data_IF_824583303077
#
_entry.id   IF_824583303077
#
_cell.length_a   1.000
_cell.length_b   1.000
_cell.length_c   1.000
_cell.angle_alpha   90.00
_cell.angle_beta   90.00
_cell.angle_gamma   90.00
#
_symmetry.space_group_name_H-M   'P 1'
#
loop_
_entity.id
_entity.type
_entity.pdbx_description
1 polymer ?
#
# COMPACT_ATOMS: atom_id res chain seq x y z
N UNK A 1 -32.18 10.26 20.01
CA UNK A 1 -31.39 11.10 18.86
C UNK A 1 -30.02 11.64 19.49
N UNK A 2 -29.42 12.03 19.89
CA UNK A 2 -28.26 12.41 21.30
C UNK A 2 -27.43 10.46 20.99
N UNK A 3 -28.26 9.64 21.23
CA UNK A 3 -27.78 7.81 20.79
C UNK A 3 -27.64 7.59 19.56
N UNK A 4 -27.85 8.31 18.71
CA UNK A 4 -27.83 8.29 17.29
C UNK A 4 -26.41 8.70 16.72
N UNK A 5 -26.13 9.92 17.46
CA UNK A 5 -24.41 10.92 17.29
C UNK A 5 -23.54 9.94 17.83
N UNK A 6 -23.80 9.45 19.19
CA UNK A 6 -22.82 8.58 19.55
C UNK A 6 -22.42 7.15 19.54
N UNK A 7 -23.47 6.38 18.53
CA UNK A 7 -22.88 5.59 17.67
C UNK A 7 -22.45 5.15 16.69
N UNK A 8 -22.56 6.53 16.25
CA UNK A 8 -22.47 6.49 14.79
C UNK A 8 -21.33 7.41 14.18
N UNK A 9 -21.19 8.58 15.31
CA UNK A 9 -20.06 9.58 15.03
C UNK A 9 -18.60 8.71 14.91
N UNK A 10 -18.48 7.23 15.66
CA UNK A 10 -17.27 6.52 15.99
C UNK A 10 -17.22 5.75 14.36
N UNK A 11 -18.16 5.73 13.84
CA UNK A 11 -18.49 4.59 12.42
C UNK A 11 -17.77 5.39 11.42
N UNK A 12 -17.99 6.63 11.02
CA UNK A 12 -17.71 7.23 9.56
C UNK A 12 -16.03 7.46 9.13
N UNK A 13 -15.35 6.79 9.81
CA UNK A 13 -13.95 6.81 9.77
C UNK A 13 -13.62 5.50 9.69
N UNK A 14 -12.64 4.41 8.61
CA UNK A 14 -12.44 3.30 8.92
C UNK A 14 -10.97 3.07 10.22
N UNK A 15 -11.92 2.64 10.89
CA UNK A 15 -10.57 1.68 12.06
C UNK A 15 -9.28 2.17 12.09
N UNK A 16 -8.79 3.57 11.99
CA UNK A 16 -7.78 3.76 12.63
C UNK A 16 -7.24 5.33 13.05
N UNK A 17 -8.56 5.90 12.39
CA UNK A 17 -8.85 7.25 12.27
C UNK A 17 -9.56 8.09 13.57
N UNK A 18 -9.45 7.34 14.92
CA UNK A 18 -10.21 7.89 15.97
C UNK A 18 -9.42 9.35 16.46
N UNK A 19 -10.57 9.97 16.94
CA UNK A 19 -10.44 11.12 17.20
C UNK A 19 -10.48 12.41 16.62
N UNK A 20 -11.49 13.63 16.77
CA UNK A 20 -11.63 14.86 16.17
C UNK A 20 -12.70 14.67 15.02
N UNK A 21 -14.19 14.22 15.73
CA UNK A 21 -15.12 14.96 14.63
C UNK A 21 -16.34 14.83 15.71
N UNK A 22 -16.14 15.23 17.13
CA UNK A 22 -17.76 15.15 18.01
C UNK A 22 -18.29 16.20 18.08
N UNK A 23 -17.92 17.85 17.24
CA UNK A 23 -18.83 18.96 17.95
C UNK A 23 -18.94 19.78 16.30
N UNK A 24 -17.84 19.57 15.03
CA UNK A 24 -18.11 20.89 14.29
C UNK A 24 -18.29 20.81 13.12
N UNK A 25 -19.00 19.82 12.91
CA UNK A 25 -18.94 19.21 11.19
C UNK A 25 -20.51 19.41 10.70
N UNK A 26 -21.41 19.57 11.61
CA UNK A 26 -22.93 19.19 11.42
C UNK A 26 -23.88 20.36 11.50
N UNK A 27 -23.95 20.94 10.73
CA UNK A 27 -25.03 21.82 11.32
C UNK A 27 -26.52 21.28 11.15
N UNK A 28 -26.79 20.68 12.64
CA UNK A 28 -27.93 20.18 12.49
C UNK A 28 -29.09 20.86 13.13
N UNK A 29 -29.73 21.56 11.77
CA UNK A 29 -31.02 21.92 12.00
C UNK A 29 -32.04 21.02 12.67
N UNK A 30 -32.16 21.76 13.83
CA UNK A 30 -33.46 20.18 14.37
C UNK A 30 -34.86 20.68 14.10
N UNK A 31 -34.99 19.51 12.82
CA UNK A 31 -36.76 19.30 12.81
C UNK A 31 -36.86 17.90 11.96
N UNK A 32 -37.94 17.31 12.52
CA UNK A 32 -37.98 16.33 12.58
C UNK A 32 -38.22 15.62 11.49
N UNK A 33 -37.70 14.62 10.46
CA UNK A 33 -37.60 14.48 9.30
C UNK A 33 -36.51 14.87 8.39
N UNK A 34 -35.31 15.99 8.55
CA UNK A 34 -34.81 16.20 7.89
C UNK A 34 -33.10 15.66 7.64
N UNK A 35 -32.87 15.19 6.59
CA UNK A 35 -31.32 14.64 6.35
C UNK A 35 -30.11 15.23 6.96
N UNK A 36 -29.48 14.75 7.87
CA UNK A 36 -28.07 15.38 7.94
C UNK A 36 -27.47 15.93 6.24
N UNK A 37 -26.99 16.85 6.35
CA UNK A 37 -26.00 17.88 5.82
C UNK A 37 -24.89 18.28 6.07
N UNK A 38 -24.12 18.06 4.88
CA UNK A 38 -22.48 17.89 5.38
C UNK A 38 -22.02 18.86 4.52
N UNK A 39 -21.26 19.66 4.09
CA UNK A 39 -20.59 20.39 3.10
C UNK A 39 -19.35 19.79 2.63
N UNK A 40 -18.93 19.82 1.47
CA UNK A 40 -18.36 18.94 1.01
C UNK A 40 -16.77 19.81 1.31
N UNK A 41 -16.82 21.12 0.97
CA UNK A 41 -15.22 21.80 1.65
C UNK A 41 -15.11 21.61 3.32
N UNK A 42 -15.78 21.22 4.04
CA UNK A 42 -15.71 20.91 5.10
C UNK A 42 -14.98 19.12 5.16
N UNK A 43 -15.84 18.45 4.34
CA UNK A 43 -15.28 17.29 4.50
C UNK A 43 -14.01 17.44 3.72
N UNK A 44 -13.51 18.01 3.17
CA UNK A 44 -12.23 17.79 2.05
C UNK A 44 -11.16 18.32 3.19
N UNK A 45 -11.43 19.50 4.21
CA UNK A 45 -10.47 19.92 4.87
C UNK A 45 -10.35 18.82 6.11
N UNK A 46 -11.47 18.09 6.83
CA UNK A 46 -11.26 16.90 7.92
C UNK A 46 -10.29 15.90 7.40
N UNK A 47 -10.52 15.50 5.60
CA UNK A 47 -9.65 14.75 5.12
C UNK A 47 -8.10 15.08 5.27
N UNK A 48 -7.58 16.02 4.92
CA UNK A 48 -6.21 16.56 5.28
C UNK A 48 -6.24 17.33 6.53
N UNK A 49 -6.44 17.21 7.34
CA UNK A 49 -6.07 17.63 8.82
C UNK A 49 -5.21 16.37 9.23
N UNK A 50 -4.79 17.47 10.79
CA UNK A 50 -4.01 16.44 11.13
C UNK A 50 -4.45 15.41 12.12
N UNK A 51 -4.04 14.30 11.83
CA UNK A 51 -4.63 13.06 12.60
C UNK A 51 -3.51 12.48 13.49
N UNK A 52 -3.93 12.40 14.83
CA UNK A 52 -2.95 11.53 15.74
C UNK A 52 -2.96 9.83 16.03
N UNK A 53 -2.01 9.55 15.88
CA UNK A 53 -1.58 8.22 15.81
C UNK A 53 -1.10 7.67 17.42
N UNK A 54 -1.95 7.26 17.91
CA UNK A 54 -1.82 6.72 19.47
C UNK A 54 -0.70 5.22 19.19
N UNK A 55 0.29 4.82 20.13
CA UNK A 55 1.23 3.68 20.35
C UNK A 55 2.47 3.95 18.88
N UNK A 56 2.62 4.92 18.81
CA UNK A 56 3.42 4.82 17.79
C UNK A 56 4.86 4.87 18.83
N UNK A 57 5.77 4.06 18.47
CA UNK A 57 7.03 4.48 19.40
C UNK A 57 8.58 4.80 18.24
N UNK A 58 8.86 6.01 18.73
CA UNK A 58 9.37 7.19 18.15
C UNK A 58 11.06 6.70 18.03
N UNK A 59 11.59 5.95 16.69
CA UNK A 59 13.11 5.31 16.34
C UNK A 59 13.85 6.22 17.07
N UNK A 60 13.74 7.83 17.67
CA UNK A 60 14.85 8.65 18.21
C UNK A 60 15.02 8.55 19.92
N UNK A 61 13.63 8.48 19.91
CA UNK A 61 13.16 8.83 21.57
C UNK A 61 13.03 7.42 22.56
N UNK A 62 13.04 6.28 21.53
CA UNK A 62 12.25 5.29 21.77
C UNK A 62 10.98 5.08 22.84
N UNK A 63 10.21 6.15 22.96
CA UNK A 63 9.49 6.35 23.42
C UNK A 63 8.00 5.87 22.98
N UNK A 64 7.21 5.69 23.54
CA UNK A 64 5.74 5.45 22.93
C UNK A 64 4.67 6.36 22.91
N UNK A 65 4.98 7.93 22.40
CA UNK A 65 3.99 9.13 22.90
C UNK A 65 3.01 9.16 21.77
N UNK A 66 3.48 8.04 20.68
CA UNK A 66 2.47 8.86 19.37
C UNK A 66 2.82 9.69 18.60
N UNK A 67 2.32 9.76 17.52
CA UNK A 67 2.93 10.24 16.03
C UNK A 67 1.49 11.39 15.67
N UNK A 68 2.07 12.44 15.00
CA UNK A 68 0.98 12.89 13.84
C UNK A 68 1.09 12.24 12.51
N UNK A 69 0.16 12.35 11.31
CA UNK A 69 0.10 12.03 10.51
C UNK A 69 -0.96 12.79 9.83
N UNK A 70 -0.14 13.57 8.77
CA UNK A 70 -0.79 14.29 7.73
C UNK A 70 -0.66 13.80 6.27
N UNK A 71 -2.02 13.99 5.34
CA UNK A 71 -1.79 13.56 4.12
C UNK A 71 -1.67 14.75 3.04
N UNK A 72 -1.05 15.14 2.19
CA UNK A 72 -1.03 16.00 1.14
C UNK A 72 -1.03 15.57 -0.12
N UNK A 73 -1.39 16.21 -1.16
CA UNK A 73 -1.69 16.03 -2.71
C UNK A 73 -0.01 15.90 -3.10
N UNK A 74 0.93 15.54 -3.87
CA UNK A 74 2.21 15.41 -4.29
C UNK A 74 1.44 16.30 -6.02
N UNK A 75 0.90 15.54 -6.81
CA UNK A 75 0.17 15.16 -7.52
C UNK A 75 -1.13 15.76 -8.04
N UNK A 76 -1.41 16.61 -9.31
CA UNK A 76 -3.07 16.97 -9.16
C UNK A 76 -3.38 16.15 -10.37
N UNK A 77 -4.29 15.41 -10.72
CA UNK A 77 -4.09 14.28 -11.84
C UNK A 77 -5.04 15.35 -12.96
N UNK A 78 -5.78 14.85 -14.34
CA UNK A 78 -6.40 15.89 -15.17
C UNK A 78 -7.97 15.40 -14.76
N UNK A 79 -8.50 14.31 -14.18
CA UNK A 79 -9.66 13.75 -13.79
C UNK A 79 -9.43 13.36 -12.18
N UNK A 80 -10.43 13.74 -11.18
CA UNK A 80 -10.25 13.45 -9.44
C UNK A 80 -11.27 12.61 -9.39
N UNK A 81 -11.34 11.45 -8.81
CA UNK A 81 -12.76 10.73 -8.35
C UNK A 81 -12.75 11.42 -6.77
N UNK A 82 -13.85 11.36 -6.07
CA UNK A 82 -14.31 11.66 -5.14
C UNK A 82 -15.42 11.08 -4.87
N UNK A 83 -14.91 9.86 -3.69
CA UNK A 83 -15.59 9.32 -2.86
C UNK A 83 -16.34 9.25 -2.08
N UNK A 84 -17.45 9.68 -1.49
CA UNK A 84 -18.01 9.94 -0.10
C UNK A 84 -18.24 8.87 0.37
N UNK A 85 -17.69 8.96 1.45
CA UNK A 85 -17.59 6.90 2.55
C UNK A 85 -19.18 7.28 3.22
N UNK A 86 -20.07 7.07 2.94
CA UNK A 86 -21.89 7.20 3.10
C UNK A 86 -22.06 5.07 4.02
N UNK A 87 -21.21 4.63 3.55
CA UNK A 87 -20.94 3.43 4.10
C UNK A 87 -20.31 3.07 5.66
N UNK A 88 -21.02 2.96 7.14
CA UNK A 88 -20.21 3.01 8.13
C UNK A 88 -21.22 1.10 9.18
N UNK A 89 -19.79 0.96 9.54
CA UNK A 89 -20.40 0.06 10.16
C UNK A 89 -21.04 0.03 11.45
N UNK A 90 -22.35 -0.22 12.18
CA UNK A 90 -22.71 0.10 13.11
C UNK A 90 -22.40 -0.72 14.47
N UNK A 91 -21.33 0.39 15.39
CA UNK A 91 -20.81 0.00 16.55
C UNK A 91 -21.69 -1.26 17.34
N UNK A 92 -22.80 -1.59 17.04
CA UNK A 92 -24.05 -2.51 18.16
C UNK A 92 -24.03 -3.31 17.60
N UNK A 93 -24.19 -3.88 16.01
CA UNK A 93 -24.95 -4.51 15.45
C UNK A 93 -23.42 -5.46 14.45
N UNK A 94 -22.48 -4.66 14.56
CA UNK A 94 -21.45 -4.86 13.52
C UNK A 94 -21.68 -4.81 11.92
N UNK A 95 -23.21 -4.62 11.39
CA UNK A 95 -24.01 -4.37 10.02
C UNK A 95 -23.55 -3.11 9.61
N UNK A 96 -23.29 -3.16 8.38
CA UNK A 96 -22.93 -2.18 7.25
C UNK A 96 -24.41 -1.52 6.82
N UNK A 97 -24.57 -0.27 7.58
CA UNK A 97 -25.53 0.37 7.25
C UNK A 97 -24.67 2.03 5.94
N UNK A 98 -25.73 2.53 5.29
CA UNK A 98 -25.74 3.41 4.78
C UNK A 98 -26.14 4.73 5.34
N UNK A 99 -25.09 5.73 5.26
CA UNK A 99 -25.38 6.96 5.84
C UNK A 99 -27.12 7.71 4.93
N UNK A 100 -27.88 7.70 5.82
CA UNK A 100 -28.87 9.55 4.72
C UNK A 100 -28.27 10.30 5.27
N UNK A 101 -27.03 10.60 4.17
CA UNK A 101 -27.13 12.51 4.29
C UNK A 101 -26.71 12.71 2.91
N UNK A 102 -27.28 14.22 2.89
CA UNK A 102 -27.21 14.86 1.78
C UNK A 102 -25.48 15.47 2.29
N UNK A 103 -24.80 15.71 0.68
CA UNK A 103 -23.69 16.01 0.71
C UNK A 103 -24.30 17.46 0.18
N UNK A 104 -23.51 18.37 0.37
CA UNK A 104 -23.53 19.87 -0.45
C UNK A 104 -22.19 20.10 -0.96
N UNK A 105 -22.25 19.61 -2.47
CA UNK A 105 -21.32 19.71 -3.44
C UNK A 105 -20.37 21.16 -3.56
N UNK A 106 -19.70 21.21 -4.33
CA UNK A 106 -18.73 22.60 -4.66
C UNK A 106 -18.70 22.47 -5.83
N UNK A 107 -19.52 22.97 -7.04
CA UNK A 107 -18.94 22.82 -8.28
C UNK A 107 -17.55 22.59 -8.94
N UNK A 108 -17.12 23.97 -8.25
CA UNK A 108 -15.49 24.49 -8.34
C UNK A 108 -15.03 23.98 -7.22
N UNK A 109 -13.82 23.49 -7.06
CA UNK A 109 -12.94 22.79 -6.07
C UNK A 109 -11.65 22.86 -5.94
N UNK A 110 -11.38 23.88 -5.51
CA UNK A 110 -9.63 24.40 -5.13
C UNK A 110 -9.36 23.66 -3.98
N UNK A 111 -8.25 23.04 -4.10
CA UNK A 111 -7.04 22.10 -3.37
C UNK A 111 -5.61 22.25 -3.65
N UNK A 112 -6.06 23.79 -3.94
CA UNK A 112 -4.20 24.23 -3.61
C UNK A 112 -3.70 24.18 -2.39
N UNK A 113 -4.19 24.41 -1.68
CA UNK A 113 -3.97 24.45 -0.08
C UNK A 113 -3.12 23.14 0.28
N UNK A 114 -3.37 22.36 -0.14
CA UNK A 114 -3.33 20.13 0.21
C UNK A 114 -2.23 20.43 -0.61
N UNK A 115 -1.42 21.03 -1.69
CA UNK A 115 -0.21 20.20 -2.19
C UNK A 115 0.79 20.08 -1.23
N UNK A 116 1.26 19.53 -1.29
CA UNK A 116 2.71 18.56 -0.60
C UNK A 116 4.06 19.28 -0.85
N UNK A 117 4.65 19.73 -0.25
CA UNK A 117 6.10 20.10 -0.46
C UNK A 117 6.91 19.12 -0.79
N UNK A 118 6.95 18.04 0.06
CA UNK A 118 7.69 17.14 0.40
C UNK A 118 8.62 17.63 1.75
N UNK A 119 9.74 16.82 2.33
CA UNK A 119 10.75 17.90 2.91
C UNK A 119 10.95 18.84 3.09
N UNK A 120 10.64 19.78 3.58
CA UNK A 120 11.28 21.00 4.09
C UNK A 120 12.84 21.29 4.53
N UNK A 121 13.36 22.51 4.68
CA UNK A 121 14.88 22.44 4.95
C UNK A 121 15.13 22.65 6.05
N UNK A 122 14.39 22.97 6.96
CA UNK A 122 14.58 22.86 8.58
C UNK A 122 13.57 21.22 9.43
N UNK A 123 13.46 20.52 8.56
CA UNK A 123 12.60 19.26 8.68
C UNK A 123 13.82 18.03 8.76
N UNK A 124 13.91 17.02 9.99
CA UNK A 124 15.12 16.15 9.98
C UNK A 124 14.38 15.26 9.90
N UNK A 125 14.62 14.41 8.68
CA UNK A 125 14.57 13.02 9.09
C UNK A 125 14.22 12.16 9.99
N UNK A 126 13.47 11.37 10.59
CA UNK A 126 13.44 9.96 11.72
C UNK A 126 14.63 9.06 10.53
N UNK A 127 15.37 8.60 11.72
CA UNK A 127 15.97 7.77 11.40
C UNK A 127 15.49 6.43 10.22
N UNK A 128 15.98 6.07 9.72
CA UNK A 128 15.72 4.64 9.35
C UNK A 128 15.60 3.55 10.60
N UNK A 129 14.32 3.05 11.63
CA UNK A 129 14.47 2.31 12.41
C UNK A 129 15.80 0.96 12.56
N UNK A 130 16.70 1.62 13.41
CA UNK A 130 17.98 1.24 12.99
C UNK A 130 17.87 -0.62 12.73
N UNK A 131 18.09 -1.13 11.89
CA UNK A 131 18.75 -2.37 11.21
C UNK A 131 19.20 -2.58 12.64
N UNK A 132 18.49 -3.23 12.81
CA UNK A 132 19.26 -4.11 14.31
C UNK A 132 20.71 -4.91 13.37
N UNK A 133 21.65 -4.49 14.09
CA UNK A 133 22.79 -4.89 13.40
C UNK A 133 23.60 -5.95 13.89
N UNK A 134 22.59 -6.80 14.38
CA UNK A 134 22.99 -7.90 15.03
C UNK A 134 22.01 -8.94 13.77
N UNK A 135 23.30 -10.19 13.61
CA UNK A 135 22.96 -11.17 12.47
C UNK A 135 21.25 -12.01 12.64
N UNK A 136 20.52 -12.21 12.03
CA UNK A 136 19.03 -12.34 12.11
C UNK A 136 19.12 -13.58 13.03
N UNK A 137 18.07 -13.57 13.76
CA UNK A 137 18.04 -14.86 14.91
C UNK A 137 17.67 -16.21 13.96
N UNK A 138 18.11 -16.98 14.25
CA UNK A 138 17.93 -18.45 13.83
C UNK A 138 16.53 -19.00 13.83
N UNK A 139 15.91 -19.01 13.12
CA UNK A 139 14.24 -19.78 12.72
C UNK A 139 14.24 -21.15 13.46
N UNK A 140 13.23 -20.89 14.32
CA UNK A 140 12.78 -21.94 14.90
C UNK A 140 12.41 -23.51 14.36
N UNK A 141 12.20 -23.48 13.14
CA UNK A 141 12.37 -24.51 12.32
C UNK A 141 14.00 -25.06 11.74
N UNK A 142 14.58 -24.10 11.19
CA UNK A 142 16.22 -24.55 11.31
C UNK A 142 16.85 -24.97 12.99
N UNK A 143 16.36 -24.56 13.95
CA UNK A 143 16.86 -25.08 15.07
C UNK A 143 16.19 -26.08 15.92
N UNK A 144 14.84 -26.36 15.01
CA UNK A 144 14.53 -27.93 15.50
C UNK A 144 14.78 -28.82 14.92
N UNK A 145 15.68 -28.77 13.10
CA UNK A 145 16.32 -29.83 12.45
C UNK A 145 17.68 -30.01 13.10
N UNK A 146 18.55 -28.99 13.27
CA UNK A 146 19.75 -28.63 14.27
C UNK A 146 19.54 -29.41 15.60
N UNK A 147 19.01 -29.15 16.75
CA UNK A 147 18.79 -30.07 17.84
C UNK A 147 18.59 -31.64 17.21
N UNK A 148 17.55 -32.02 16.20
CA UNK A 148 18.08 -33.38 16.12
C UNK A 148 19.23 -33.68 16.02
N UNK A 149 19.97 -33.13 14.83
CA UNK A 149 21.52 -33.44 14.56
C UNK A 149 22.20 -33.70 15.38
N UNK A 150 22.06 -32.66 16.37
CA UNK A 150 23.25 -32.32 17.68
C UNK A 150 22.92 -34.06 18.27
N UNK A 151 21.51 -34.56 18.99
CA UNK A 151 20.87 -35.41 19.29
C UNK A 151 21.78 -36.87 18.67
N UNK A 152 21.92 -36.66 17.27
CA UNK A 152 22.68 -37.81 16.61
C UNK A 152 24.11 -37.84 16.66
N UNK A 153 24.76 -36.60 17.01
CA UNK A 153 26.08 -36.35 17.74
C UNK A 153 26.87 -35.23 17.20
N UNK A 154 26.30 -34.74 15.98
CA UNK A 154 26.81 -33.63 15.27
C UNK A 154 26.96 -32.11 16.03
N UNK A 155 28.15 -31.96 15.52
CA UNK A 155 28.60 -30.05 16.03
C UNK A 155 27.12 -29.18 15.69
N UNK A 156 27.58 -28.47 17.07
CA UNK A 156 26.34 -27.22 16.58
C UNK A 156 26.66 -26.43 15.81
N UNK A 157 27.49 -26.15 15.40
CA UNK A 157 27.42 -25.15 14.21
C UNK A 157 27.36 -25.67 12.65
N UNK A 158 27.48 -27.05 12.76
CA UNK A 158 27.71 -27.66 11.84
C UNK A 158 26.07 -28.20 11.45
N UNK A 159 25.64 -28.32 12.77
CA UNK A 159 24.14 -29.15 12.28
C UNK A 159 23.01 -27.67 12.22
N UNK A 160 23.76 -26.76 12.68
CA UNK A 160 23.02 -24.89 11.98
C UNK A 160 23.47 -24.99 10.65
N UNK A 161 24.43 -25.32 10.22
CA UNK A 161 24.63 -24.95 8.58
C UNK A 161 23.91 -25.77 7.84
N UNK A 162 23.73 -27.11 8.05
CA UNK A 162 23.43 -28.45 7.66
C UNK A 162 21.60 -28.17 7.68
N UNK A 163 21.37 -27.55 8.47
CA UNK A 163 19.60 -26.80 9.00
C UNK A 163 19.63 -26.11 7.68
N UNK A 164 20.16 -25.37 7.39
CA UNK A 164 20.35 -23.80 7.16
C UNK A 164 20.63 -24.06 5.33
N UNK A 165 21.08 -24.89 4.67
CA UNK A 165 21.41 -25.47 3.29
C UNK A 165 20.53 -26.55 3.56
N UNK A 166 19.56 -26.91 3.73
CA UNK A 166 18.83 -28.22 3.71
C UNK A 166 16.99 -27.41 3.81
N UNK A 167 17.17 -25.84 4.21
CA UNK A 167 15.74 -25.07 4.53
C UNK A 167 14.85 -25.50 5.39
N UNK A 168 15.72 -26.16 6.50
CA UNK A 168 15.08 -26.91 7.54
C UNK A 168 14.32 -28.37 7.22
N UNK A 169 14.47 -29.01 6.50
CA UNK A 169 14.41 -30.48 5.93
C UNK A 169 15.51 -31.56 6.74
N UNK A 170 14.91 -32.10 7.57
CA UNK A 170 15.98 -33.25 8.31
C UNK A 170 16.50 -34.06 7.01
N UNK A 171 15.75 -34.66 6.91
CA UNK A 171 16.64 -36.07 5.55
C UNK A 171 17.70 -35.49 4.71
N UNK A 172 17.84 -34.21 3.89
CA UNK A 172 18.46 -33.31 3.44
C UNK A 172 19.54 -33.03 4.00
N UNK A 173 19.35 -32.50 5.75
CA UNK A 173 20.42 -31.78 6.60
C UNK A 173 21.40 -32.97 6.61
N UNK A 174 20.96 -34.11 7.18
CA UNK A 174 21.34 -35.06 7.31
C UNK A 174 22.69 -35.81 6.29
N UNK A 175 21.97 -35.83 5.25
CA UNK A 175 22.81 -36.32 4.11
C UNK A 175 23.68 -35.22 3.48
N UNK A 176 23.62 -33.69 3.59
CA UNK A 176 24.85 -32.89 3.29
C UNK A 176 25.07 -32.66 4.16
N UNK A 177 25.19 -33.11 5.78
CA UNK A 177 26.36 -32.95 6.24
C UNK A 177 26.96 -34.31 6.66
N UNK A 178 26.94 -35.61 6.30
CA UNK A 178 27.29 -36.85 5.83
C UNK A 178 28.43 -36.14 4.92
N UNK A 179 28.32 -35.71 3.74
CA UNK A 179 28.93 -35.28 2.88
C UNK A 179 29.92 -34.42 2.81
N UNK A 180 29.95 -33.64 3.98
CA UNK A 180 30.53 -32.46 4.31
C UNK A 180 31.31 -32.94 5.70
N UNK A 181 31.41 -33.75 6.05
CA UNK A 181 31.75 -34.09 8.08
C UNK A 181 33.17 -33.70 7.81
N UNK A 182 33.67 -34.32 6.63
CA UNK A 182 35.59 -34.00 6.60
C UNK A 182 35.84 -32.46 6.16
N UNK A 183 35.06 -31.49 5.94
CA UNK A 183 35.18 -30.19 5.88
C UNK A 183 35.99 -29.65 7.50
N UNK A 184 36.84 -29.31 7.31
CA UNK A 184 37.07 -28.37 8.32
C UNK A 184 36.79 -27.43 8.69
N UNK A 185 35.76 -26.86 7.51
CA UNK A 185 35.13 -25.19 8.23
C UNK A 185 33.67 -25.49 8.40
N UNK A 186 33.26 -26.74 8.60
CA UNK A 186 31.56 -26.77 8.69
C UNK A 186 31.71 -26.55 9.92
N UNK A 187 32.76 -26.55 10.84
CA UNK A 187 32.56 -26.85 11.89
C UNK A 187 32.81 -25.61 12.77
N UNK A 188 33.06 -24.47 11.81
CA UNK A 188 33.31 -23.37 12.33
C UNK A 188 32.15 -22.36 12.71
N UNK A 189 32.08 -21.55 13.64
CA UNK A 189 31.17 -20.81 13.98
C UNK A 189 29.69 -20.05 13.00
N UNK A 190 28.66 -20.64 13.06
CA UNK A 190 27.82 -20.38 12.29
C UNK A 190 26.65 -18.88 12.65
N UNK A 191 26.79 -18.46 11.42
CA UNK A 191 26.46 -16.93 11.65
C UNK A 191 25.26 -16.65 10.79
N UNK A 192 23.83 -16.75 11.08
CA UNK A 192 22.72 -16.55 10.38
C UNK A 192 23.28 -15.61 9.11
N UNK A 193 23.49 -15.31 7.65
CA UNK A 193 23.62 -14.65 6.69
C UNK A 193 23.01 -13.97 6.74
N UNK A 194 23.03 -12.45 6.82
CA UNK A 194 21.48 -11.48 6.36
C UNK A 194 21.11 -11.44 5.05
N UNK A 195 20.87 -12.67 4.28
CA UNK A 195 20.06 -12.58 3.25
C UNK A 195 19.26 -13.86 3.38
N UNK A 196 18.23 -13.50 3.00
CA UNK A 196 17.19 -15.40 2.80
C UNK A 196 17.99 -16.24 2.22
N UNK A 197 18.52 -17.45 2.48
CA UNK A 197 18.81 -18.42 2.15
C UNK A 197 18.50 -18.65 0.09
N UNK A 198 19.42 -17.93 -0.60
CA UNK A 198 19.70 -17.92 -1.96
C UNK A 198 19.67 -19.22 -2.29
N UNK A 199 18.61 -19.97 -2.67
CA UNK A 199 17.79 -20.99 -2.99
C UNK A 199 18.83 -21.02 -4.71
N UNK A 200 20.21 -21.44 -4.80
CA UNK A 200 20.95 -22.47 -6.06
C UNK A 200 19.63 -23.05 -6.59
N UNK A 201 18.98 -22.32 -7.10
CA UNK A 201 17.83 -23.67 -8.17
C UNK A 201 16.41 -22.65 -7.73
N UNK A 202 16.43 -21.51 -8.52
CA UNK A 202 15.29 -20.68 -8.88
C UNK A 202 14.80 -21.99 -9.95
N UNK A 203 13.36 -22.43 -10.23
CA UNK A 203 13.08 -23.48 -11.17
C UNK A 203 12.82 -23.24 -12.15
N UNK A 204 13.36 -23.05 -13.24
CA UNK A 204 13.33 -22.86 -14.66
C UNK A 204 11.86 -22.86 -14.76
N UNK A 205 10.69 -23.66 -14.60
CA UNK A 205 9.39 -24.00 -14.56
C UNK A 205 8.36 -22.90 -13.84
N UNK A 206 9.03 -22.34 -12.91
CA UNK A 206 8.27 -21.57 -12.57
C UNK A 206 8.47 -20.00 -12.83
N UNK A 207 9.78 -20.19 -13.73
CA UNK A 207 10.34 -18.75 -14.36
C UNK A 207 9.54 -18.58 -15.65
N UNK A 208 9.59 -19.75 -16.23
CA UNK A 208 8.91 -19.91 -17.37
C UNK A 208 7.05 -19.45 -17.26
N UNK A 209 6.41 -19.42 -16.26
CA UNK A 209 5.18 -19.35 -16.10
C UNK A 209 5.24 -17.98 -16.05
N UNK A 210 5.85 -17.20 -15.38
CA UNK A 210 5.82 -15.68 -14.97
C UNK A 210 6.36 -15.17 -16.23
N UNK A 211 7.02 -15.31 -16.95
CA UNK A 211 7.50 -14.88 -18.83
C UNK A 211 6.55 -15.09 -19.55
N UNK A 212 5.74 -16.29 -19.41
CA UNK A 212 4.17 -16.74 -20.09
C UNK A 212 3.03 -15.68 -20.00
N UNK A 213 3.06 -14.84 -18.56
CA UNK A 213 2.40 -13.60 -18.19
C UNK A 213 3.07 -12.49 -18.48
N UNK A 214 4.02 -12.42 -19.78
CA UNK A 214 4.48 -11.39 -20.30
C UNK A 214 5.48 -10.41 -19.30
N UNK A 215 6.28 -11.07 -18.09
CA UNK A 215 7.48 -10.54 -17.44
C UNK A 215 8.69 -11.10 -18.13
N UNK A 216 10.17 -10.17 -17.89
CA UNK A 216 11.06 -10.79 -18.06
C UNK A 216 11.44 -11.99 -17.23
N UNK A 217 12.13 -12.49 -17.96
CA UNK A 217 13.31 -13.79 -16.69
C UNK A 217 13.80 -12.84 -16.00
N UNK A 218 14.44 -12.01 -16.02
CA UNK A 218 15.38 -11.27 -14.69
C UNK A 218 14.38 -10.97 -13.97
N UNK A 219 13.31 -10.15 -14.05
CA UNK A 219 12.16 -9.88 -13.36
C UNK A 219 11.98 -10.99 -12.02
N UNK A 220 11.16 -12.18 -13.50
CA UNK A 220 11.10 -13.50 -12.79
C UNK A 220 11.54 -13.82 -11.84
N UNK A 221 12.96 -14.23 -12.22
CA UNK A 221 14.07 -14.44 -11.13
C UNK A 221 13.92 -13.59 -9.87
N UNK A 222 13.84 -12.18 -9.80
CA UNK A 222 14.54 -11.20 -9.13
C UNK A 222 12.86 -11.16 -8.19
N UNK A 223 11.59 -11.43 -8.57
CA UNK A 223 10.32 -11.71 -7.93
C UNK A 223 10.57 -12.93 -7.28
N UNK A 224 11.23 -14.23 -7.57
CA UNK A 224 10.95 -15.88 -7.51
C UNK A 224 12.03 -15.68 -6.28
N UNK A 225 12.84 -14.70 -6.10
CA UNK A 225 14.01 -14.38 -4.90
C UNK A 225 13.36 -13.91 -3.23
N UNK A 226 12.23 -13.10 -3.99
CA UNK A 226 11.37 -13.06 -2.78
C UNK A 226 10.49 -13.38 -2.17
N UNK A 227 9.73 -14.14 -2.92
CA UNK A 227 8.29 -15.00 -2.92
C UNK A 227 8.53 -16.14 -3.80
N UNK A 228 8.34 -17.17 -2.78
CA UNK A 228 8.94 -19.03 -3.27
C UNK A 228 7.69 -19.19 -4.57
N UNK A 229 6.95 -18.95 -4.61
CA UNK A 229 5.48 -19.19 -5.02
C UNK A 229 4.92 -18.49 -6.65
N UNK A 230 4.90 -18.58 -7.43
CA UNK A 230 4.01 -17.59 -8.93
C UNK A 230 3.27 -16.49 -8.43
N UNK A 231 1.92 -17.65 -7.69
CA UNK A 231 0.48 -16.23 -7.72
C UNK A 231 1.34 -15.09 -6.94
N UNK A 232 2.48 -15.05 -5.51
CA UNK A 232 2.94 -14.20 -4.97
C UNK A 232 3.55 -13.58 -5.71
N UNK A 233 5.01 -14.21 -6.11
CA UNK A 233 5.92 -13.16 -6.98
C UNK A 233 5.30 -12.06 -8.13
N UNK A 234 4.07 -12.99 -8.80
CA UNK A 234 3.38 -12.01 -9.51
C UNK A 234 2.80 -10.79 -9.13
N UNK A 235 1.85 -11.06 -7.81
CA UNK A 235 1.51 -9.89 -6.92
C UNK A 235 2.32 -8.88 -6.71
N UNK A 236 4.14 -9.29 -5.83
CA UNK A 236 4.99 -8.75 -5.92
C UNK A 236 5.90 -8.27 -7.27
N UNK A 237 5.54 -8.77 -8.40
CA UNK A 237 5.82 -8.02 -9.54
C UNK A 237 5.12 -6.85 -9.95
N UNK A 238 3.75 -6.38 -9.81
CA UNK A 238 2.81 -5.71 -9.72
C UNK A 238 2.81 -4.76 -8.95
N UNK A 239 3.57 -4.79 -7.59
CA UNK A 239 3.68 -3.88 -6.19
C UNK A 239 4.78 -3.22 -6.46
N UNK A 240 5.69 -3.96 -7.18
CA UNK A 240 7.28 -3.81 -7.17
C UNK A 240 8.18 -3.16 -7.92
N UNK A 241 7.40 -3.39 -9.59
CA UNK A 241 7.91 -3.58 -10.65
C UNK A 241 8.81 -2.59 -11.07
N UNK A 242 8.76 -0.97 -10.07
CA UNK A 242 9.56 0.29 -10.25
C UNK A 242 10.99 -0.04 -9.43
N UNK A 243 11.13 -1.26 -8.70
CA UNK A 243 12.40 -1.10 -7.41
C UNK A 243 12.87 -2.53 -8.44
N UNK A 244 12.98 -2.88 -9.52
CA UNK A 244 13.61 -4.10 -9.92
C UNK A 244 14.46 -3.30 -11.14
N UNK A 245 16.38 -3.50 -10.47
CA UNK A 245 16.95 -2.95 -11.29
C UNK A 245 16.90 -3.37 -12.71
N UNK A 246 17.25 -2.66 -13.73
CA UNK A 246 17.25 -2.63 -15.47
C UNK A 246 18.71 -3.44 -15.95
N UNK A 247 17.90 -4.60 -16.25
CA UNK A 247 19.24 -5.24 -16.89
C UNK A 247 19.96 -4.39 -17.53
N UNK A 248 21.39 -4.06 -17.44
CA UNK A 248 21.70 -3.47 -18.45
C UNK A 248 22.86 -4.78 -19.18
N UNK A 249 22.40 -4.57 -20.78
CA UNK A 249 22.16 -5.37 -21.71
C UNK A 249 24.02 -5.97 -21.97
N UNK A 250 24.92 -6.27 -20.79
CA UNK A 250 25.96 -6.38 -21.02
C UNK A 250 26.58 -7.99 -20.73
N UNK A 251 25.93 -8.90 -20.93
CA UNK A 251 26.72 -10.32 -21.02
C UNK A 251 26.70 -11.24 -22.55
N UNK A 252 26.89 -10.66 -22.94
CA UNK A 252 27.50 -11.26 -24.58
C UNK A 252 28.98 -12.46 -24.69
N UNK A 253 29.16 -12.81 -25.07
CA UNK A 253 30.73 -13.97 -24.11
C UNK A 253 31.43 -13.60 -25.10
N UNK A 254 33.11 -13.71 -24.04
CA UNK A 254 34.16 -14.05 -24.54
C UNK A 254 34.89 -12.94 -24.93
N UNK A 255 36.35 -13.16 -24.23
CA UNK A 255 37.86 -12.74 -24.52
C UNK A 255 38.68 -11.53 -23.97
N UNK A 256 39.38 -11.25 -22.91
CA UNK A 256 40.67 -11.07 -22.52
C UNK A 256 40.88 -10.01 -23.59
N UNK A 257 40.57 -8.39 -22.63
CA UNK A 257 42.63 -8.18 -22.48
C UNK A 257 42.24 -6.74 -21.35
N UNK A 258 43.46 -6.70 -20.71
CA UNK A 258 43.25 -5.06 -19.68
C UNK A 258 43.47 -3.79 -20.59
N UNK A 259 42.53 -2.96 -19.91
CA UNK A 259 43.77 -1.77 -19.37
C UNK A 259 42.36 -0.74 -19.29
N UNK A 260 42.86 -0.11 -17.87
CA UNK A 260 41.92 1.07 -17.09
C UNK A 260 42.22 2.39 -17.99
N UNK A 261 41.01 3.15 -17.77
CA UNK A 261 40.83 4.18 -16.73
C UNK A 261 39.92 4.33 -16.20
N UNK A 262 40.32 5.06 -14.64
CA UNK A 262 39.91 6.29 -13.56
C UNK A 262 38.47 7.04 -14.57
N UNK A 263 37.46 8.07 -13.32
CA UNK A 263 36.84 7.84 -12.51
C UNK A 263 35.54 9.25 -12.36
N UNK A 264 34.52 7.89 -12.91
CA UNK A 264 33.10 8.70 -13.08
C UNK A 264 32.05 8.41 -11.98
N UNK A 265 31.64 9.77 -11.61
CA UNK A 265 30.71 10.34 -10.49
C UNK A 265 29.85 9.48 -10.05
N UNK A 266 29.53 9.20 -8.79
CA UNK A 266 28.40 8.77 -8.22
C UNK A 266 26.68 9.06 -8.59
N UNK A 267 26.55 9.43 -9.77
CA UNK A 267 24.85 9.11 -10.11
C UNK A 267 24.12 8.62 -10.24
N UNK A 268 23.60 8.56 -8.43
CA UNK A 268 22.70 7.33 -8.04
C UNK A 268 21.40 6.95 -9.32
N UNK A 269 21.29 5.87 -10.01
CA UNK A 269 20.37 5.44 -11.25
C UNK A 269 19.32 5.98 -10.92
N UNK A 270 18.13 6.90 -11.44
CA UNK A 270 17.29 7.37 -11.49
C UNK A 270 16.15 6.28 -11.17
N UNK A 271 15.86 5.99 -10.07
CA UNK A 271 14.62 5.39 -9.71
C UNK A 271 13.37 5.71 -10.32
N UNK A 272 12.76 4.91 -11.29
CA UNK A 272 11.75 4.80 -12.34
C UNK A 272 10.31 5.55 -12.00
N UNK A 273 10.17 7.02 -11.47
CA UNK A 273 9.36 7.48 -10.91
C UNK A 273 7.93 7.36 -12.16
N UNK A 274 7.23 6.89 -11.78
CA UNK A 274 6.06 6.74 -12.26
C UNK A 274 5.18 8.07 -12.78
N UNK A 275 5.76 8.51 -14.17
CA UNK A 275 5.15 9.45 -14.46
C UNK A 275 3.80 10.11 -14.31
N UNK A 276 3.35 10.85 -13.36
CA UNK A 276 2.12 11.02 -13.28
C UNK A 276 1.96 12.43 -13.54
N UNK A 277 0.94 12.75 -14.00
CA UNK A 277 0.82 13.68 -14.52
C UNK A 277 -0.21 14.94 -13.32
N UNK A 278 0.75 16.08 -13.29
CA UNK A 278 0.31 17.23 -12.61
C UNK A 278 0.29 18.41 -12.96
N UNK A 279 -0.66 19.29 -12.71
CA UNK A 279 -0.98 20.54 -13.11
C UNK A 279 -1.28 21.15 -11.99
N UNK A 280 -2.49 22.32 -12.37
CA UNK A 280 -3.36 23.41 -11.70
C UNK A 280 -4.12 22.70 -10.81
N UNK A 281 -4.57 23.14 -9.38
CA UNK A 281 -5.31 22.68 -8.05
C UNK A 281 -6.63 22.84 -8.31
N UNK A 282 -7.56 23.59 -9.17
CA UNK A 282 -8.38 23.61 -10.05
C UNK A 282 -9.62 23.29 -10.50
N UNK A 283 -10.74 22.43 -10.08
CA UNK A 283 -11.35 21.17 -11.03
C UNK A 283 -12.72 21.83 -10.85
N UNK A 284 -13.50 21.47 -11.59
CA UNK A 284 -14.73 21.55 -11.87
C UNK A 284 -15.61 20.81 -12.29
N UNK A 285 -16.95 20.25 -11.14
CA UNK A 285 -17.40 18.64 -11.55
C UNK A 285 -18.12 18.73 -12.87
N UNK A 286 -17.98 17.58 -13.72
CA UNK A 286 -18.37 16.67 -14.76
C UNK A 286 -19.01 16.08 -14.78
N UNK A 287 -18.92 15.39 -13.52
CA UNK A 287 -19.61 13.78 -13.70
C UNK A 287 -20.12 13.70 -12.30
N UNK A 288 -21.09 12.33 -11.85
CA UNK A 288 -21.67 11.96 -10.96
C UNK A 288 -22.32 10.76 -10.47
N UNK A 289 -21.92 9.48 -9.75
CA UNK A 289 -22.62 8.21 -10.01
C UNK A 289 -23.10 8.09 -8.60
N UNK A 290 -24.21 7.72 -8.51
CA UNK A 290 -25.65 7.70 -7.60
C UNK A 290 -26.04 6.61 -7.44
N UNK A 291 -25.41 5.93 -5.84
CA UNK A 291 -26.57 4.77 -5.73
C UNK A 291 -27.74 4.85 -5.19
N UNK A 292 -29.07 4.16 -5.80
CA UNK A 292 -30.17 4.68 -5.25
C UNK A 292 -30.74 3.09 -4.24
N UNK A 293 -30.76 3.31 -3.27
CA UNK A 293 -31.01 2.02 -2.17
C UNK A 293 -30.91 2.68 -1.05
N UNK A 294 -31.22 1.94 -0.17
CA UNK A 294 -30.90 2.03 1.19
C UNK A 294 -29.89 1.04 1.87
N UNK A 295 -29.58 0.23 1.26
CA UNK A 295 -29.01 -1.52 1.78
C UNK A 295 -27.99 -1.18 1.05
N UNK A 296 -26.47 -1.79 1.64
CA UNK A 296 -25.52 -2.32 0.92
C UNK A 296 -25.04 -3.09 -0.06
N UNK A 297 -25.43 -3.95 0.12
CA UNK A 297 -25.51 -5.01 -0.76
C UNK A 297 -26.34 -5.18 -1.97
N UNK A 298 -27.76 -4.21 -1.97
CA UNK A 298 -28.28 -3.98 -3.22
C UNK A 298 -28.66 -2.14 -3.26
N UNK A 299 -28.46 -2.15 -4.54
CA UNK A 299 -29.59 -1.09 -5.16
C UNK A 299 -29.32 -0.43 -6.71
N UNK A 300 -29.64 0.53 -7.46
CA UNK A 300 -29.22 0.89 -8.75
C UNK A 300 -28.33 2.14 -8.54
N UNK A 301 -27.63 1.82 -9.78
CA UNK A 301 -26.59 2.59 -10.39
C UNK A 301 -26.98 3.65 -11.57
N UNK A 302 -27.00 5.29 -11.15
CA UNK A 302 -27.23 5.85 -12.36
C UNK A 302 -25.95 7.05 -12.18
N UNK A 303 -25.34 7.27 -13.60
CA UNK A 303 -24.56 8.54 -13.76
C UNK A 303 -25.31 9.62 -14.38
N UNK A 304 -24.72 10.69 -13.94
CA UNK A 304 -25.29 12.24 -14.24
C UNK A 304 -23.59 12.51 -14.84
N UNK A 305 -23.47 12.93 -16.31
CA UNK A 305 -22.70 13.56 -16.75
C UNK A 305 -22.89 14.83 -17.80
N UNK A 306 -21.92 16.38 -17.10
CA UNK A 306 -22.36 17.48 -18.06
C UNK A 306 -21.45 17.11 -19.53
N UNK A 307 -22.54 17.00 -20.27
CA UNK A 307 -22.33 17.12 -21.95
C UNK A 307 -22.67 18.41 -22.18
N UNK A 308 -21.58 19.45 -23.36
CA UNK A 308 -22.01 20.74 -23.87
C UNK A 308 -22.99 21.96 -23.03
N UNK A 309 -22.66 22.14 -22.12
CA UNK A 309 -23.39 22.36 -20.64
C UNK A 309 -24.89 22.17 -19.71
N UNK A 310 -25.26 21.16 -20.33
CA UNK A 310 -25.85 20.36 -19.95
C UNK A 310 -26.13 18.96 -19.54
N UNK A 311 -26.75 18.69 -18.11
CA UNK A 311 -26.83 17.87 -17.73
C UNK A 311 -27.39 16.12 -18.13
N UNK A 312 -26.81 15.66 -18.29
CA UNK A 312 -27.24 14.15 -18.57
C UNK A 312 -27.37 12.76 -18.33
N UNK A 313 -28.75 12.16 -17.70
CA UNK A 313 -29.07 11.16 -17.19
C UNK A 313 -28.62 10.04 -17.47
N UNK A 314 -28.21 9.13 -17.49
CA UNK A 314 -27.45 7.36 -17.93
C UNK A 314 -28.12 6.79 -16.90
N UNK A 315 -28.86 5.84 -17.29
CA UNK A 315 -29.87 5.02 -16.42
C UNK A 315 -29.98 3.69 -17.76
N UNK A 316 -29.05 2.63 -17.42
CA UNK A 316 -28.91 1.96 -18.32
C UNK A 316 -29.11 2.30 -19.78
N UNK A 317 -30.12 1.44 -20.55
CA UNK A 317 -30.35 2.01 -21.91
C UNK A 317 -30.84 3.15 -21.95
N UNK A 318 -31.75 4.09 -20.89
CA UNK A 318 -32.18 5.39 -20.81
C UNK A 318 -31.40 6.56 -20.52
N UNK A 319 -31.12 7.41 -21.78
CA UNK A 319 -30.32 8.23 -21.72
C UNK A 319 -31.52 9.51 -21.91
N UNK A 320 -31.56 10.35 -20.38
CA UNK A 320 -32.11 11.64 -20.05
C UNK A 320 -31.66 13.20 -19.75
N UNK A 321 -31.95 13.91 -20.83
CA UNK A 321 -31.57 15.16 -20.05
C UNK A 321 -32.00 15.76 -18.66
N UNK A 322 -31.04 15.73 -17.89
CA UNK A 322 -31.70 15.94 -15.89
C UNK A 322 -31.46 17.75 -16.38
N UNK A 323 -32.55 18.17 -15.77
CA UNK A 323 -33.04 19.42 -15.16
C UNK A 323 -32.24 19.88 -14.12
N UNK A 324 -32.72 18.83 -13.17
CA UNK A 324 -32.10 19.34 -11.68
C UNK A 324 -31.53 18.23 -11.24
N UNK A 325 -30.39 17.62 -11.29
CA UNK A 325 -29.22 16.61 -11.24
C UNK A 325 -29.35 16.77 -9.63
N UNK A 326 -29.28 15.34 -8.87
CA UNK A 326 -29.71 15.35 -7.74
C UNK A 326 -28.03 14.74 -7.04
N UNK A 327 -27.21 15.91 -7.26
CA UNK A 327 -26.05 16.24 -7.01
C UNK A 327 -25.83 15.87 -5.50
N UNK A 328 -26.49 16.33 -4.62
CA UNK A 328 -26.12 15.77 -3.08
C UNK A 328 -26.04 14.34 -2.62
N UNK A 329 -26.88 13.77 -3.37
CA UNK A 329 -26.77 11.84 -3.05
C UNK A 329 -26.02 11.20 -3.92
N UNK A 330 -25.77 12.01 -4.92
CA UNK A 330 -24.34 11.13 -5.52
C UNK A 330 -23.59 10.69 -4.17
N UNK A 331 -22.71 9.52 -4.75
CA UNK A 331 -21.54 8.59 -4.64
C UNK A 331 -20.21 8.71 -4.40
N UNK A 332 -20.20 8.61 -5.73
CA UNK A 332 -18.68 9.32 -6.35
C UNK A 332 -18.52 10.19 -7.21
N UNK A 333 -18.06 11.48 -6.94
CA UNK A 333 -18.08 12.56 -8.00
C UNK A 333 -16.74 12.94 -8.61
N UNK A 334 -16.91 13.15 -10.07
CA UNK A 334 -15.71 13.22 -11.10
C UNK A 334 -15.30 14.86 -11.50
N UNK A 335 -14.12 14.83 -11.44
CA UNK A 335 -13.80 16.62 -11.45
C UNK A 335 -13.11 16.47 -12.17
N UNK A 336 -13.13 17.52 -13.37
CA UNK A 336 -12.09 17.55 -14.50
C UNK A 336 -10.82 18.67 -14.04
N UNK A 337 -9.68 19.14 -14.27
CA UNK A 337 -8.45 19.93 -13.84
C UNK A 337 -9.13 21.08 -14.92
N UNK A 338 -9.24 22.05 -14.30
CA UNK A 338 -9.32 23.68 -15.20
C UNK A 338 -8.30 24.20 -15.78
#
# INVERSE_FOLDING_TARGET
MLSLFEEYGLAIFQANRRTYLNSALVHASAAAGSRSSVDMSAAVRAYFDVQLVDGYKSPVTGETKGATNTISMKTFPDYLFVQVQKFAYSTSDGSMKKLDIDFEVCEQLDLGAYRGNGKLAHEECLPDSAETTGPPPIPAKLRAVANELISMGFGEDASLRAAFVSNGTAEVATNWLMENIEDPHVNEKFVMPSGTPSSSGIDPNMVGAIVEMGFTEHQAKHALKQVTDVAGAIEWLFSNMDNIPVESAETGESSASSAQPEPSATAAAPARHKKYKDGGEKYELIGMISHMGSRPDSGHYVAHMLKEGKWVLFNDEKVALSQDPPKKLAYVYLYKRV
#
